data_IF_664020584041
#
_entry.id   IF_664020584041
#
_cell.length_a   1.000
_cell.length_b   1.000
_cell.length_c   1.000
_cell.angle_alpha   90.00
_cell.angle_beta   90.00
_cell.angle_gamma   90.00
#
_symmetry.space_group_name_H-M   'P 1'
#
loop_
_entity.id
_entity.type
_entity.pdbx_description
1 polymer ?
#
# COMPACT_ATOMS: atom_id res chain seq x y z
N UNK A 1 -41.63 -79.29 43.52
CA UNK A 1 -40.91 -78.02 42.21
C UNK A 1 -40.77 -77.06 42.63
N UNK A 2 -39.10 -76.49 42.84
CA UNK A 2 -39.24 -75.32 44.32
C UNK A 2 -39.83 -74.10 43.29
N UNK A 3 -39.68 -73.00 44.38
CA UNK A 3 -40.24 -71.72 44.24
C UNK A 3 -39.34 -70.69 44.21
N UNK A 4 -39.66 -69.55 43.74
CA UNK A 4 -38.67 -68.55 44.50
C UNK A 4 -39.00 -67.06 44.25
N UNK A 5 -38.24 -66.26 44.52
CA UNK A 5 -39.14 -65.01 44.40
C UNK A 5 -38.70 -64.16 42.86
N UNK A 6 -39.58 -63.01 42.94
CA UNK A 6 -39.82 -62.56 41.33
C UNK A 6 -38.74 -62.34 40.94
N UNK A 7 -37.99 -61.43 41.71
CA UNK A 7 -37.07 -60.56 40.90
C UNK A 7 -35.78 -61.14 40.53
N UNK A 8 -35.46 -61.63 41.31
CA UNK A 8 -33.47 -62.32 41.87
C UNK A 8 -33.99 -64.03 42.10
N UNK A 9 -34.47 -64.69 41.75
CA UNK A 9 -35.07 -65.77 41.57
C UNK A 9 -34.53 -66.15 43.22
N UNK A 10 -34.51 -66.06 44.58
CA UNK A 10 -34.12 -66.63 45.79
C UNK A 10 -35.03 -67.58 45.87
N UNK A 11 -34.61 -68.46 46.47
CA UNK A 11 -35.30 -69.79 47.29
C UNK A 11 -36.11 -69.80 48.13
N UNK A 12 -37.50 -70.68 47.87
CA UNK A 12 -38.42 -70.52 48.74
C UNK A 12 -38.79 -71.98 49.34
N UNK A 13 -38.52 -72.60 50.54
CA UNK A 13 -38.88 -73.80 51.44
C UNK A 13 -39.71 -73.72 51.07
N UNK A 14 -40.86 -75.53 50.95
CA UNK A 14 -41.78 -75.77 50.24
C UNK A 14 -41.77 -76.78 51.49
N UNK A 15 -43.09 -77.36 51.87
CA UNK A 15 -43.73 -78.42 53.02
C UNK A 15 -42.90 -80.06 52.77
N UNK A 16 -42.81 -79.64 51.33
CA UNK A 16 -42.41 -81.47 50.76
C UNK A 16 -40.63 -81.34 50.99
N UNK A 17 -39.91 -80.24 51.49
CA UNK A 17 -38.46 -79.85 51.81
C UNK A 17 -37.69 -80.95 53.24
N UNK A 18 -36.48 -81.70 52.94
CA UNK A 18 -36.07 -81.98 53.72
C UNK A 18 -35.72 -81.12 55.22
N UNK A 19 -35.41 -79.80 55.10
CA UNK A 19 -35.19 -78.84 55.92
C UNK A 19 -35.61 -77.72 55.73
N UNK A 20 -37.25 -77.77 56.79
CA UNK A 20 -38.10 -76.50 56.53
C UNK A 20 -37.15 -75.70 57.30
N UNK A 21 -36.91 -74.10 56.72
CA UNK A 21 -36.68 -72.81 57.12
C UNK A 21 -37.87 -71.98 56.33
N UNK A 22 -39.06 -72.12 56.37
CA UNK A 22 -40.44 -71.23 56.30
C UNK A 22 -40.32 -69.72 56.93
N UNK A 23 -39.74 -69.68 57.81
CA UNK A 23 -39.35 -68.62 58.80
C UNK A 23 -38.55 -67.66 57.66
N UNK A 24 -37.40 -67.66 57.55
CA UNK A 24 -36.60 -67.18 55.87
C UNK A 24 -37.51 -66.75 54.77
N UNK A 25 -38.28 -67.38 54.26
CA UNK A 25 -39.08 -67.50 53.11
C UNK A 25 -39.82 -66.17 52.72
N UNK A 26 -40.41 -65.21 54.14
CA UNK A 26 -40.72 -64.48 54.25
C UNK A 26 -39.44 -62.78 53.99
N UNK A 27 -38.40 -62.75 54.47
CA UNK A 27 -37.53 -62.14 54.74
C UNK A 27 -36.80 -61.97 52.99
N UNK A 28 -36.67 -63.28 52.49
CA UNK A 28 -36.13 -63.45 51.05
C UNK A 28 -37.46 -62.60 50.35
N UNK A 29 -37.98 -62.74 50.33
CA UNK A 29 -39.49 -61.25 49.49
C UNK A 29 -39.26 -60.33 50.25
N UNK A 30 -39.44 -59.91 51.23
CA UNK A 30 -38.87 -58.43 51.61
C UNK A 30 -37.25 -58.11 50.83
N UNK A 31 -36.45 -58.86 50.87
CA UNK A 31 -35.06 -58.58 50.31
C UNK A 31 -35.31 -58.79 48.91
N UNK A 32 -35.64 -59.44 48.60
CA UNK A 32 -35.81 -59.62 46.81
C UNK A 32 -36.48 -58.00 46.20
N UNK A 33 -37.82 -57.85 47.05
CA UNK A 33 -38.54 -56.48 46.56
C UNK A 33 -37.84 -55.34 46.75
N UNK A 34 -36.88 -54.89 47.98
CA UNK A 34 -36.17 -53.82 48.49
C UNK A 34 -35.00 -53.60 47.15
N UNK A 35 -34.37 -54.58 47.11
CA UNK A 35 -33.15 -54.67 45.90
C UNK A 35 -33.47 -54.25 44.73
N UNK A 36 -34.77 -54.65 44.51
CA UNK A 36 -35.55 -54.17 43.00
C UNK A 36 -36.00 -52.78 42.79
N UNK A 37 -36.57 -52.47 43.79
CA UNK A 37 -36.68 -51.11 44.57
C UNK A 37 -35.50 -50.02 44.21
N UNK A 38 -34.53 -50.72 45.16
CA UNK A 38 -33.53 -50.03 44.91
C UNK A 38 -32.63 -49.99 43.59
N UNK A 39 -32.62 -50.99 42.73
CA UNK A 39 -32.47 -50.33 41.37
C UNK A 39 -33.21 -49.76 40.85
N UNK A 40 -34.39 -49.99 40.66
CA UNK A 40 -34.93 -48.85 39.94
C UNK A 40 -35.15 -47.48 40.03
N UNK A 41 -34.84 -47.26 41.27
CA UNK A 41 -34.55 -45.90 41.78
C UNK A 41 -33.13 -45.08 41.17
N UNK A 42 -32.44 -46.05 42.14
CA UNK A 42 -30.55 -45.55 40.81
C UNK A 42 -31.02 -45.77 39.36
N UNK A 43 -31.56 -46.40 38.58
CA UNK A 43 -32.18 -46.26 37.16
C UNK A 43 -32.85 -45.01 37.10
N UNK A 44 -33.72 -44.49 37.88
CA UNK A 44 -34.14 -43.14 37.52
C UNK A 44 -33.44 -41.91 38.00
N UNK A 45 -32.55 -41.90 39.41
CA UNK A 45 -32.12 -41.21 39.26
C UNK A 45 -30.88 -40.75 38.39
N UNK A 46 -30.16 -41.83 38.01
CA UNK A 46 -29.34 -42.09 36.45
C UNK A 46 -29.66 -41.40 35.62
N UNK A 47 -30.87 -41.66 34.88
CA UNK A 47 -32.03 -41.27 33.39
C UNK A 47 -31.92 -39.73 33.91
N UNK A 48 -32.22 -39.31 35.21
CA UNK A 48 -32.39 -38.14 35.61
C UNK A 48 -31.24 -37.00 35.52
N UNK A 49 -30.57 -37.59 35.72
CA UNK A 49 -28.70 -36.58 35.87
C UNK A 49 -28.47 -36.95 34.38
N UNK A 50 -28.28 -38.00 33.58
CA UNK A 50 -28.15 -38.17 32.07
C UNK A 50 -29.10 -37.12 31.40
N UNK A 51 -30.35 -36.57 31.60
CA UNK A 51 -31.21 -35.33 31.13
C UNK A 51 -30.71 -33.95 31.30
N UNK A 52 -30.55 -34.10 32.75
CA UNK A 52 -29.75 -32.54 33.28
C UNK A 52 -28.29 -32.08 32.28
N UNK A 53 -27.70 -33.43 32.24
CA UNK A 53 -26.20 -32.98 31.57
C UNK A 53 -26.96 -32.81 29.84
N UNK A 54 -27.57 -33.94 29.54
CA UNK A 54 -28.11 -33.31 28.08
C UNK A 54 -28.49 -31.81 28.02
N UNK A 55 -29.55 -31.62 28.30
CA UNK A 55 -29.90 -30.02 28.63
C UNK A 55 -28.74 -28.96 29.00
N UNK A 56 -28.03 -29.35 29.63
CA UNK A 56 -26.69 -28.20 30.46
C UNK A 56 -25.92 -28.15 28.75
N UNK A 57 -25.60 -29.44 28.48
CA UNK A 57 -24.50 -29.51 27.32
C UNK A 57 -25.28 -28.27 25.94
N UNK A 58 -26.38 -28.93 25.83
CA UNK A 58 -27.35 -27.92 24.42
C UNK A 58 -27.31 -26.77 24.93
N UNK A 59 -27.40 -26.26 26.24
CA UNK A 59 -27.08 -24.76 26.54
C UNK A 59 -25.65 -24.08 26.43
N UNK A 60 -24.98 -24.62 26.82
CA UNK A 60 -23.34 -24.60 26.68
C UNK A 60 -22.95 -24.66 25.10
N UNK A 61 -23.66 -25.60 24.34
CA UNK A 61 -23.11 -25.09 22.89
C UNK A 61 -23.76 -24.39 22.42
N UNK A 62 -24.69 -23.80 22.49
CA UNK A 62 -25.96 -22.82 21.95
C UNK A 62 -25.23 -21.46 22.25
N UNK A 63 -24.77 -21.13 23.20
CA UNK A 63 -24.03 -19.92 24.57
C UNK A 63 -22.97 -19.60 23.22
N UNK A 64 -21.62 -20.90 23.19
CA UNK A 64 -20.55 -21.01 22.02
C UNK A 64 -21.03 -20.57 21.03
N UNK A 65 -22.35 -21.41 20.33
CA UNK A 65 -22.68 -20.69 18.76
C UNK A 65 -22.93 -19.04 18.97
N UNK A 66 -23.85 -18.64 19.66
CA UNK A 66 -24.09 -16.89 20.09
C UNK A 66 -22.74 -16.49 19.97
N UNK A 67 -21.87 -16.62 20.92
CA UNK A 67 -20.73 -15.81 21.04
C UNK A 67 -19.78 -15.66 19.58
N UNK A 68 -19.53 -17.27 19.54
CA UNK A 68 -18.92 -17.37 17.47
C UNK A 68 -19.70 -16.23 16.69
N UNK A 69 -20.76 -16.03 16.55
CA UNK A 69 -21.65 -15.44 15.81
C UNK A 69 -21.53 -14.30 16.29
N UNK A 70 -21.43 -13.27 17.42
CA UNK A 70 -21.38 -12.22 17.86
C UNK A 70 -19.62 -12.14 17.26
N UNK A 71 -18.62 -12.16 17.53
CA UNK A 71 -17.65 -12.27 16.94
C UNK A 71 -16.85 -12.19 15.58
N UNK A 72 -17.67 -12.67 14.60
CA UNK A 72 -17.87 -12.65 13.53
C UNK A 72 -18.36 -11.45 12.81
N UNK A 73 -20.13 -11.49 12.98
CA UNK A 73 -20.30 -9.96 12.88
C UNK A 73 -19.29 -8.95 12.95
N UNK A 74 -18.94 -8.84 14.35
CA UNK A 74 -17.61 -8.03 15.11
C UNK A 74 -16.55 -7.75 13.99
N UNK A 75 -15.81 -8.70 13.72
CA UNK A 75 -14.73 -8.85 12.57
C UNK A 75 -15.33 -8.07 10.89
N UNK A 76 -16.43 -9.02 10.96
CA UNK A 76 -17.27 -8.36 9.65
C UNK A 76 -17.32 -6.73 9.66
N UNK A 77 -17.68 -6.28 10.73
CA UNK A 77 -18.15 -4.37 10.81
C UNK A 77 -16.25 -3.96 10.95
N UNK A 78 -15.31 -4.58 12.01
CA UNK A 78 -14.03 -3.94 11.99
C UNK A 78 -13.17 -3.90 10.54
N UNK A 79 -13.77 -5.11 9.63
CA UNK A 79 -12.66 -5.29 8.53
C UNK A 79 -13.58 -4.19 7.64
N UNK A 80 -14.90 -3.81 7.28
CA UNK A 80 -15.39 -3.05 6.72
C UNK A 80 -14.72 -1.66 6.80
N UNK A 81 -15.30 -1.09 8.52
CA UNK A 81 -14.42 0.06 8.56
C UNK A 81 -13.03 0.49 7.99
N UNK A 82 -12.51 -0.70 8.53
CA UNK A 82 -10.95 -0.43 8.19
C UNK A 82 -10.75 -0.17 6.71
N UNK A 83 -11.11 -0.96 5.87
CA UNK A 83 -11.53 -0.99 4.31
C UNK A 83 -11.56 0.20 3.99
N UNK A 84 -13.35 0.74 4.25
CA UNK A 84 -13.12 2.35 3.68
C UNK A 84 -12.27 3.18 4.66
N UNK A 85 -11.74 3.67 5.67
CA UNK A 85 -10.48 4.05 5.85
C UNK A 85 -9.40 4.26 4.77
N UNK A 86 -8.91 2.90 4.59
CA UNK A 86 -7.72 2.97 3.52
C UNK A 86 -8.35 3.67 2.08
N UNK A 87 -9.41 3.27 1.59
CA UNK A 87 -9.86 4.25 0.57
C UNK A 87 -9.92 5.91 0.40
N UNK A 88 -10.18 6.45 1.74
CA UNK A 88 -9.98 7.51 1.86
C UNK A 88 -8.62 8.21 2.16
N UNK A 89 -8.22 7.43 2.51
CA UNK A 89 -6.71 8.05 2.31
C UNK A 89 -5.77 7.78 1.60
N UNK A 90 -6.18 6.46 0.95
CA UNK A 90 -5.29 6.52 -0.15
C UNK A 90 -5.76 7.49 -1.53
N UNK A 91 -7.29 7.62 -1.82
CA UNK A 91 -7.90 8.97 -2.81
C UNK A 91 -7.31 10.03 -2.50
N UNK A 92 -7.21 10.98 -0.75
CA UNK A 92 -6.93 12.06 -0.02
C UNK A 92 -5.10 11.80 -1.01
N UNK A 93 -4.41 10.97 -0.60
CA UNK A 93 -2.99 10.79 -0.89
C UNK A 93 -2.97 11.62 -2.26
N UNK A 94 -3.54 10.72 -3.34
CA UNK A 94 -3.69 10.76 -4.94
C UNK A 94 -3.82 12.22 -4.93
N UNK A 95 -4.75 13.07 -4.67
CA UNK A 95 -5.29 14.13 -4.92
C UNK A 95 -4.22 15.17 -4.45
N UNK A 96 -3.69 14.86 -3.40
CA UNK A 96 -2.19 15.88 -2.91
C UNK A 96 -1.17 15.68 -4.32
N UNK A 97 -0.87 14.32 -4.72
CA UNK A 97 0.25 14.15 -5.42
C UNK A 97 -0.31 14.91 -7.14
N UNK A 98 -1.50 14.94 -7.48
CA UNK A 98 -2.13 15.25 -8.64
C UNK A 98 -1.79 17.34 -8.41
N UNK A 99 -2.01 17.36 -7.08
CA UNK A 99 -2.17 18.86 -6.99
C UNK A 99 -0.75 19.40 -7.19
N UNK A 100 0.08 18.62 -6.51
CA UNK A 100 1.51 19.07 -6.09
C UNK A 100 2.44 18.93 -7.72
N UNK A 101 1.79 17.89 -8.66
CA UNK A 101 2.56 17.72 -10.14
C UNK A 101 1.83 18.85 -10.75
N UNK A 102 0.74 19.69 -10.59
CA UNK A 102 0.07 20.51 -11.55
C UNK A 102 0.56 21.69 -11.23
N UNK A 103 0.86 22.00 -9.83
CA UNK A 103 1.73 23.01 -9.29
C UNK A 103 3.26 23.61 -9.72
N UNK A 104 4.08 21.83 -9.96
CA UNK A 104 5.07 21.62 -10.57
C UNK A 104 5.24 22.18 -12.10
N UNK A 105 4.33 21.32 -12.25
CA UNK A 105 4.31 22.02 -14.17
C UNK A 105 3.69 23.22 -14.66
N UNK A 106 3.12 23.89 -13.23
CA UNK A 106 3.01 25.58 -13.97
C UNK A 106 4.17 26.30 -13.33
N UNK A 107 4.80 26.03 -12.56
CA UNK A 107 6.29 26.08 -11.92
C UNK A 107 7.35 26.18 -13.08
N UNK A 108 7.12 25.05 -13.88
CA UNK A 108 8.08 24.73 -14.58
C UNK A 108 7.67 25.59 -16.11
N UNK A 109 6.68 25.59 -16.49
CA UNK A 109 6.16 26.35 -17.88
C UNK A 109 6.45 27.92 -17.40
N UNK A 110 6.13 28.46 -16.47
CA UNK A 110 6.77 29.99 -15.42
C UNK A 110 7.65 30.40 -15.54
N UNK A 111 8.73 29.53 -15.59
CA UNK A 111 10.44 30.30 -15.25
C UNK A 111 11.36 29.80 -16.60
N UNK A 112 11.73 31.13 -16.87
CA UNK A 112 12.60 31.22 -18.13
C UNK A 112 13.67 29.95 -17.41
N UNK A 113 14.21 29.30 -18.60
CA UNK A 113 15.16 28.10 -18.19
C UNK A 113 16.72 28.84 -18.90
N UNK A 114 17.36 29.24 -18.57
CA UNK A 114 18.64 29.52 -18.93
C UNK A 114 20.04 28.97 -18.09
N UNK A 115 20.90 28.89 -19.85
CA UNK A 115 22.19 28.43 -19.34
C UNK A 115 23.19 29.29 -19.91
N UNK A 116 24.06 29.62 -18.59
CA UNK A 116 25.16 30.56 -18.58
C UNK A 116 25.95 29.87 -19.13
N UNK A 117 27.18 30.67 -19.53
CA UNK A 117 28.50 29.67 -20.00
C UNK A 117 29.44 30.95 -20.66
N UNK A 118 30.61 30.17 -20.82
CA UNK A 118 31.93 30.96 -21.24
C UNK A 118 32.92 30.51 -22.22
N UNK A 119 33.29 30.68 -23.55
CA UNK A 119 34.10 30.67 -24.29
C UNK A 119 35.68 31.41 -24.58
N UNK A 120 36.52 31.52 -24.33
CA UNK A 120 37.91 32.13 -24.77
C UNK A 120 37.93 32.32 -26.16
N UNK A 121 37.45 33.46 -26.65
CA UNK A 121 38.02 33.60 -28.81
C UNK A 121 39.50 33.19 -28.71
N UNK A 122 39.20 32.71 -29.73
CA UNK A 122 40.59 31.92 -30.49
C UNK A 122 41.29 32.37 -32.13
N UNK A 123 40.42 33.85 -31.96
CA UNK A 123 40.67 34.69 -33.45
C UNK A 123 40.21 33.30 -35.00
N UNK A 124 39.83 32.26 -34.95
CA UNK A 124 39.25 32.00 -35.64
C UNK A 124 38.31 32.51 -36.59
N UNK A 125 37.79 32.87 -37.80
CA UNK A 125 37.30 33.36 -38.94
C UNK A 125 35.29 32.72 -38.25
N UNK A 126 35.27 31.66 -38.22
CA UNK A 126 34.38 31.11 -37.65
C UNK A 126 34.40 29.69 -37.02
N UNK A 127 33.46 29.85 -35.73
CA UNK A 127 33.77 28.76 -34.55
C UNK A 127 32.39 28.41 -34.11
N UNK A 128 32.03 27.31 -34.06
CA UNK A 128 31.04 26.91 -33.68
C UNK A 128 31.12 26.78 -32.10
N UNK A 129 30.29 27.14 -31.11
CA UNK A 129 30.22 26.35 -28.88
C UNK A 129 29.40 25.69 -29.15
N UNK A 130 29.07 25.29 -29.05
CA UNK A 130 28.35 23.85 -28.26
C UNK A 130 27.78 24.24 -26.77
N UNK A 131 26.54 24.23 -26.81
CA UNK A 131 25.65 24.82 -25.92
C UNK A 131 25.53 23.86 -25.31
N UNK A 132 25.21 22.82 -25.86
CA UNK A 132 24.49 21.54 -24.70
C UNK A 132 22.45 21.41 -24.97
N UNK A 133 21.99 22.58 -25.67
CA UNK A 133 20.61 23.10 -25.83
C UNK A 133 20.53 23.34 -27.24
N UNK A 134 19.16 23.32 -27.61
CA UNK A 134 18.85 23.92 -28.78
C UNK A 134 18.32 25.42 -28.20
N UNK A 135 18.93 26.08 -28.26
CA UNK A 135 18.55 27.72 -27.35
C UNK A 135 17.22 28.50 -28.48
N UNK A 136 16.28 28.62 -28.41
CA UNK A 136 15.10 29.74 -28.14
C UNK A 136 16.13 31.20 -28.71
N UNK A 137 17.16 31.77 -27.72
CA UNK A 137 17.39 32.89 -28.51
C UNK A 137 18.79 33.10 -27.04
N UNK A 138 19.93 33.20 -28.02
CA UNK A 138 21.48 33.85 -26.94
C UNK A 138 21.56 35.17 -27.07
N UNK A 139 22.21 35.59 -26.13
CA UNK A 139 22.79 36.64 -25.60
C UNK A 139 24.44 36.50 -25.52
N UNK A 140 25.08 37.24 -25.78
CA UNK A 140 26.53 37.28 -26.04
C UNK A 140 27.30 38.68 -25.70
N UNK A 141 28.10 38.81 -24.65
CA UNK A 141 28.62 39.86 -24.42
C UNK A 141 30.08 39.29 -24.13
N UNK A 142 31.08 40.24 -24.40
CA UNK A 142 32.65 39.92 -24.26
C UNK A 142 33.05 40.07 -22.77
N UNK A 143 33.71 40.14 -22.14
CA UNK A 143 34.20 39.98 -20.87
C UNK A 143 34.22 41.50 -19.99
N UNK A 144 34.56 42.38 -20.73
CA UNK A 144 33.87 44.29 -20.10
C UNK A 144 32.62 44.52 -19.88
N UNK A 145 31.79 43.74 -20.91
CA UNK A 145 30.79 43.39 -20.62
C UNK A 145 30.34 44.86 -21.74
N UNK A 146 31.07 45.38 -22.30
CA UNK A 146 30.90 46.52 -23.43
C UNK A 146 30.40 46.21 -24.97
N UNK A 147 29.12 46.33 -25.27
CA UNK A 147 28.52 46.45 -26.75
C UNK A 147 29.38 47.45 -27.62
N UNK A 148 30.69 46.71 -28.05
CA UNK A 148 30.83 47.82 -29.36
C UNK A 148 30.46 46.85 -31.03
N UNK A 149 30.09 47.67 -32.13
CA UNK A 149 29.83 47.11 -32.98
C UNK A 149 30.52 45.36 -33.42
N UNK A 150 29.80 44.75 -33.52
CA UNK A 150 29.79 43.53 -34.06
C UNK A 150 30.36 42.56 -32.53
N UNK A 151 30.86 43.29 -31.32
CA UNK A 151 30.94 42.46 -30.63
C UNK A 151 30.13 41.39 -29.66
N UNK A 152 28.83 41.16 -30.43
CA UNK A 152 27.90 40.52 -29.50
C UNK A 152 26.31 40.91 -29.36
N UNK A 153 25.77 39.95 -28.92
CA UNK A 153 24.25 40.76 -28.94
C UNK A 153 23.26 39.34 -28.39
N UNK A 154 22.11 39.89 -28.79
CA UNK A 154 20.87 38.95 -29.41
C UNK A 154 20.89 37.86 -30.48
N UNK A 155 20.84 37.01 -30.62
CA UNK A 155 20.38 36.35 -31.66
C UNK A 155 19.74 34.95 -31.39
N UNK A 156 18.94 34.95 -32.38
CA UNK A 156 17.84 33.64 -32.31
C UNK A 156 17.91 32.77 -33.55
N UNK A 157 17.07 31.42 -33.64
CA UNK A 157 16.88 30.80 -34.73
C UNK A 157 16.38 31.48 -35.88
N UNK A 158 17.27 31.82 -37.24
CA UNK A 158 16.53 32.02 -38.54
C UNK A 158 16.77 34.15 -38.44
N UNK A 159 17.62 34.35 -37.29
CA UNK A 159 17.39 35.94 -37.12
C UNK A 159 18.97 36.14 -36.49
N UNK A 160 19.38 35.79 -37.51
CA UNK A 160 21.10 35.91 -37.27
C UNK A 160 21.73 37.23 -36.75
N UNK A 161 22.98 37.60 -36.48
CA UNK A 161 23.68 39.10 -36.66
C UNK A 161 24.26 39.53 -37.53
N UNK A 162 24.26 39.78 -38.04
CA UNK A 162 25.13 40.41 -39.79
C UNK A 162 25.78 42.05 -39.33
N UNK A 163 27.12 41.95 -40.13
CA UNK A 163 27.40 43.12 -40.34
C UNK A 163 26.46 44.03 -41.42
N UNK A 164 26.66 45.24 -42.01
CA UNK A 164 26.52 45.87 -42.98
C UNK A 164 26.86 45.43 -44.10
N UNK A 165 27.52 44.43 -44.35
CA UNK A 165 28.07 43.80 -45.52
C UNK A 165 27.94 42.37 -45.40
N UNK A 166 26.35 41.92 -45.22
CA UNK A 166 25.78 40.99 -45.06
C UNK A 166 26.79 39.54 -44.44
N UNK A 167 27.82 39.60 -43.74
CA UNK A 167 28.68 38.86 -42.88
C UNK A 167 28.12 38.59 -42.08
N UNK A 168 28.20 37.32 -41.29
CA UNK A 168 27.50 36.22 -40.12
C UNK A 168 28.64 36.87 -39.04
N UNK A 169 27.99 37.79 -38.26
CA UNK A 169 28.79 37.94 -36.62
C UNK A 169 28.44 36.66 -35.88
N UNK A 170 26.99 36.43 -35.77
CA UNK A 170 26.55 35.33 -34.44
C UNK A 170 25.29 34.64 -35.24
N UNK A 171 25.33 33.54 -35.45
CA UNK A 171 23.96 32.37 -35.86
C UNK A 171 23.56 31.50 -34.67
N UNK A 172 22.35 31.15 -34.35
CA UNK A 172 21.90 29.74 -33.84
C UNK A 172 21.80 28.47 -34.87
N UNK A 173 22.51 27.38 -34.73
CA UNK A 173 22.32 26.44 -35.52
C UNK A 173 22.71 25.36 -34.72
N UNK A 174 21.08 24.99 -34.51
CA UNK A 174 20.82 23.24 -33.61
C UNK A 174 21.25 24.10 -32.03
N UNK A 175 22.01 22.66 -31.61
CA UNK A 175 22.69 23.10 -30.27
C UNK A 175 23.63 24.00 -30.26
N UNK A 176 24.29 24.50 -31.47
CA UNK A 176 25.48 25.21 -31.30
C UNK A 176 25.38 26.73 -31.67
N UNK A 177 26.17 27.87 -31.06
CA UNK A 177 25.96 29.22 -31.83
C UNK A 177 27.70 29.03 -32.71
N UNK A 178 27.39 29.31 -34.29
CA UNK A 178 28.36 30.30 -34.78
C UNK A 178 28.84 31.52 -34.61
N UNK A 179 30.02 32.01 -34.06
CA UNK A 179 31.02 32.78 -33.83
C UNK A 179 32.12 33.63 -34.70
N UNK A 180 32.26 34.27 -35.05
CA UNK A 180 32.89 34.82 -35.72
C UNK A 180 34.22 36.19 -35.48
N UNK A 181 35.41 35.93 -35.87
CA UNK A 181 36.03 37.01 -36.04
C UNK A 181 36.35 37.60 -37.32
N UNK A 182 36.53 38.97 -37.79
CA UNK A 182 36.55 39.11 -38.76
C UNK A 182 36.98 40.81 -39.24
N UNK A 183 37.91 41.26 -38.98
CA UNK A 183 38.35 42.67 -38.93
C UNK A 183 38.01 43.47 -40.39
N UNK A 184 37.42 42.59 -41.76
CA UNK A 184 37.04 43.35 -42.54
C UNK A 184 35.65 43.90 -42.51
N UNK A 185 35.24 43.41 -41.93
CA UNK A 185 33.29 42.87 -41.62
C UNK A 185 32.81 43.56 -40.24
N UNK A 186 34.37 43.44 -39.23
CA UNK A 186 34.01 44.56 -38.03
C UNK A 186 33.20 43.45 -36.87
N UNK A 187 33.24 41.99 -37.13
CA UNK A 187 32.90 40.88 -36.30
C UNK A 187 33.92 40.58 -35.34
N UNK A 188 33.59 40.61 -33.86
CA UNK A 188 34.22 40.46 -32.77
C UNK A 188 33.81 39.44 -31.62
N UNK A 189 32.91 38.33 -32.43
CA UNK A 189 32.38 38.05 -31.39
C UNK A 189 33.24 36.61 -30.72
N UNK A 190 34.67 36.47 -31.26
CA UNK A 190 35.65 35.02 -31.37
C UNK A 190 37.15 36.21 -31.51
N UNK A 191 37.41 37.21 -30.91
CA UNK A 191 38.34 37.65 -30.96
C UNK A 191 39.48 36.40 -29.87
N UNK A 192 40.78 36.87 -30.39
CA UNK A 192 42.11 36.03 -29.78
C UNK A 192 41.78 36.27 -28.17
N UNK A 193 41.72 35.82 -27.31
CA UNK A 193 42.17 35.67 -25.88
C UNK A 193 40.95 36.46 -25.36
N UNK A 194 40.03 37.06 -25.70
CA UNK A 194 39.42 37.32 -24.96
C UNK A 194 38.32 36.72 -24.50
N UNK A 195 37.27 36.72 -23.52
CA UNK A 195 36.44 35.76 -22.58
C UNK A 195 34.98 36.28 -23.26
N UNK A 196 34.04 35.66 -23.47
CA UNK A 196 32.78 35.87 -23.56
C UNK A 196 31.88 34.77 -23.13
N UNK A 197 31.01 35.81 -22.71
CA UNK A 197 29.69 35.40 -21.64
C UNK A 197 28.26 35.41 -22.54
N UNK A 198 27.90 34.06 -22.27
CA UNK A 198 26.67 33.53 -22.91
C UNK A 198 25.49 33.71 -22.18
N UNK A 199 23.99 33.97 -22.54
CA UNK A 199 22.98 33.36 -21.61
C UNK A 199 22.09 32.63 -22.64
N UNK A 200 22.12 31.58 -22.40
CA UNK A 200 21.13 30.55 -23.75
C UNK A 200 19.54 30.48 -23.05
N UNK A 201 18.41 30.64 -24.00
CA UNK A 201 17.52 29.96 -23.31
C UNK A 201 16.87 28.83 -23.66
N UNK A 202 16.20 28.34 -23.33
CA UNK A 202 15.77 27.07 -23.76
C UNK A 202 13.54 27.41 -23.67
#
# INVERSE_FOLDING_TARGET
MASYTQHYQLHQWEPSDDFLRSDFNDDFKKIDTAIHDTEDELRTDFDGEVSRLDTALSKAQQTLQNNLNTQVTRLDTALSTAQQTLRSEFNSSIQKVNTTLASIQALAEGRANIVFGTYTGDGTKNRLINLGITPKWVLLFPELGDYSNGSGGLCAPGHPIVSKSDAIHMMVGGTKIQVSENLDTGSNTNMYNTVYYYLAAI
#
